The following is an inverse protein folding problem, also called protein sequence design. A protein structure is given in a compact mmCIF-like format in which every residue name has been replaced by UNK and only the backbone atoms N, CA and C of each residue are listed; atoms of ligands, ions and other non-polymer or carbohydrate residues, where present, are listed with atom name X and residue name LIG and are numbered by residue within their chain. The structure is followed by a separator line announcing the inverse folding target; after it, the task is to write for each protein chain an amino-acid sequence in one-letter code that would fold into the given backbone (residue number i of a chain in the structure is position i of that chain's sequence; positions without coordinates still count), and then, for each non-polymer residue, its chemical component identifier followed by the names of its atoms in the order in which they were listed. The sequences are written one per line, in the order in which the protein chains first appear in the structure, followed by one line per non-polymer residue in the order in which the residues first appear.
data_IF_013707264358
#
_entry.id   IF_013707264358
#
_cell.length_a   1.000
_cell.length_b   1.000
_cell.length_c   1.000
_cell.angle_alpha   90.00
_cell.angle_beta   90.00
_cell.angle_gamma   90.00
#
_symmetry.space_group_name_H-M   'P 1'
#
loop_
_entity.id
_entity.type
_entity.pdbx_description
1 polymer ?
#
# COMPACT_ATOMS: atom_id res chain seq x y z
N UNK A 1 15.22 22.10 38.30
CA UNK A 1 15.03 21.37 37.72
C UNK A 1 13.52 21.66 37.12
N UNK A 2 14.56 21.83 35.37
CA UNK A 2 13.28 22.01 34.63
C UNK A 2 12.80 20.85 34.01
N UNK A 3 11.39 20.80 34.14
CA UNK A 3 10.70 19.29 33.57
C UNK A 3 10.45 19.33 32.19
N UNK A 4 11.02 19.00 31.27
CA UNK A 4 10.31 18.62 30.09
C UNK A 4 9.44 18.20 29.89
N UNK A 5 8.22 19.41 29.20
CA UNK A 5 7.22 19.31 29.50
C UNK A 5 7.16 18.16 28.07
N UNK A 6 6.80 17.05 28.49
CA UNK A 6 6.03 16.11 27.24
C UNK A 6 5.10 16.60 26.18
N UNK A 7 5.82 17.08 25.42
CA UNK A 7 4.87 17.26 24.10
C UNK A 7 4.16 16.50 23.76
N UNK A 8 2.53 16.72 24.24
CA UNK A 8 2.09 15.56 24.23
C UNK A 8 1.12 15.90 22.50
N UNK A 9 1.10 14.76 21.82
CA UNK A 9 0.64 14.65 20.41
C UNK A 9 -1.38 15.37 20.85
N UNK A 10 -1.56 16.16 19.35
CA UNK A 10 -2.53 16.90 20.07
C UNK A 10 -4.02 16.15 19.72
N UNK A 11 -5.09 16.69 20.48
CA UNK A 11 -5.97 15.19 20.25
C UNK A 11 -6.53 14.50 19.02
N UNK A 12 -6.73 14.87 18.20
CA UNK A 12 -7.11 15.05 16.57
C UNK A 12 -5.89 14.22 16.37
N UNK A 13 -4.76 14.36 16.46
CA UNK A 13 -4.03 13.63 15.61
C UNK A 13 -3.77 11.97 16.39
N UNK A 14 -3.91 11.84 17.64
CA UNK A 14 -4.35 10.52 18.24
C UNK A 14 -5.24 9.68 17.85
N UNK A 15 -6.66 10.83 17.54
CA UNK A 15 -7.52 10.12 16.56
C UNK A 15 -7.60 9.67 15.73
N UNK A 16 -6.53 10.68 14.76
CA UNK A 16 -6.45 10.10 13.46
C UNK A 16 -5.28 8.85 13.02
N UNK A 17 -4.82 8.83 13.76
CA UNK A 17 -3.67 7.65 13.95
C UNK A 17 -4.68 6.40 14.70
N UNK A 18 -5.22 6.41 15.61
CA UNK A 18 -6.41 5.20 16.38
C UNK A 18 -7.26 4.94 15.26
N UNK A 19 -7.71 5.95 14.17
CA UNK A 19 -8.64 5.40 13.21
C UNK A 19 -7.70 4.64 12.19
N UNK A 20 -6.75 5.05 11.95
CA UNK A 20 -5.96 4.52 10.53
C UNK A 20 -5.31 2.64 11.36
N UNK A 21 -5.17 2.78 12.50
CA UNK A 21 -4.94 1.29 13.64
C UNK A 21 -6.03 0.77 13.56
N UNK A 22 -7.39 1.47 13.93
CA UNK A 22 -8.91 0.24 13.87
C UNK A 22 -8.17 0.07 12.40
N UNK A 23 -8.73 0.64 11.58
CA UNK A 23 -8.73 0.02 9.81
C UNK A 23 -7.53 -1.14 9.74
N UNK A 24 -6.53 -0.86 10.00
CA UNK A 24 -6.10 -1.74 9.86
C UNK A 24 -5.84 -3.02 10.20
N UNK A 25 -6.60 -2.54 11.90
CA UNK A 25 -6.33 -3.94 12.80
C UNK A 25 -7.69 -5.00 11.90
N UNK A 26 -8.75 -4.06 11.50
CA UNK A 26 -9.51 -5.22 10.47
C UNK A 26 -9.28 -5.63 9.33
N UNK A 27 -8.67 -5.24 8.82
CA UNK A 27 -7.78 -5.74 7.66
C UNK A 27 -6.95 -6.96 7.62
N UNK A 28 -6.58 -6.57 9.33
CA UNK A 28 -5.63 -8.40 9.47
C UNK A 28 -5.88 -9.00 10.36
N UNK A 29 -7.28 -9.17 10.62
CA UNK A 29 -7.73 -9.92 11.41
C UNK A 29 -7.35 -10.14 13.21
N UNK A 30 -7.51 -8.67 13.30
CA UNK A 30 -7.75 -8.20 14.74
C UNK A 30 -7.05 -7.56 14.91
N UNK A 31 -5.37 -7.66 14.65
CA UNK A 31 -4.16 -7.32 14.53
C UNK A 31 -3.69 -6.32 13.33
N UNK A 32 -2.38 -5.77 14.49
CA UNK A 32 -1.85 -4.41 13.72
C UNK A 32 -0.30 -4.03 14.56
N UNK A 33 0.62 -3.37 13.22
CA UNK A 33 1.92 -3.69 13.76
C UNK A 33 2.81 -1.95 13.59
N UNK A 34 2.84 -1.47 14.76
CA UNK A 34 3.83 -0.39 14.86
C UNK A 34 4.31 0.21 13.82
N UNK A 35 4.98 -0.47 13.39
CA UNK A 35 6.02 -0.12 11.82
C UNK A 35 5.15 0.31 10.50
N UNK A 36 3.60 -0.40 10.26
CA UNK A 36 2.48 -0.28 9.16
C UNK A 36 2.06 1.13 9.73
N UNK A 37 1.65 1.21 10.55
CA UNK A 37 0.75 2.47 11.26
C UNK A 37 1.44 3.66 11.39
N UNK A 38 2.97 3.31 11.45
CA UNK A 38 3.94 4.47 11.76
C UNK A 38 3.90 4.86 10.16
N UNK A 39 4.17 4.14 9.15
CA UNK A 39 4.33 4.37 8.01
C UNK A 39 3.26 4.97 6.82
N UNK A 40 1.62 4.48 7.52
CA UNK A 40 0.40 4.96 7.06
C UNK A 40 0.29 6.48 7.26
N UNK A 41 0.49 6.25 8.70
CA UNK A 41 0.04 7.59 9.49
C UNK A 41 1.60 9.01 8.96
N UNK A 42 2.61 8.44 8.64
CA UNK A 42 3.49 9.33 8.03
C UNK A 42 2.93 9.86 6.47
N UNK A 43 2.21 8.64 5.77
CA UNK A 43 1.55 9.44 4.57
C UNK A 43 0.40 9.69 4.60
N UNK A 44 -0.45 9.78 5.51
CA UNK A 44 -2.00 10.14 5.47
C UNK A 44 -1.57 11.86 6.15
N UNK A 45 -1.15 11.87 7.25
CA UNK A 45 -1.06 12.88 7.86
C UNK A 45 0.25 13.39 7.80
N UNK A 46 0.74 14.85 7.04
CA UNK A 46 2.10 15.34 7.12
C UNK A 46 2.81 16.12 8.34
N UNK A 47 1.74 16.04 8.84
CA UNK A 47 2.32 17.06 10.30
C UNK A 47 3.29 16.34 11.29
N UNK A 48 2.97 14.53 11.49
CA UNK A 48 3.93 13.81 11.71
C UNK A 48 5.02 13.60 11.36
N UNK A 49 5.57 14.27 10.40
CA UNK A 49 6.81 14.20 9.71
C UNK A 49 7.55 14.94 10.49
N UNK A 50 7.44 16.26 11.19
CA UNK A 50 8.01 17.08 11.90
C UNK A 50 8.22 16.69 12.88
N UNK A 51 7.57 15.59 14.02
CA UNK A 51 7.46 14.95 15.07
C UNK A 51 7.92 13.57 15.35
N UNK A 52 8.33 13.31 14.25
CA UNK A 52 8.41 11.59 14.56
C UNK A 52 8.62 10.62 15.63
N UNK A 53 10.06 11.48 16.42
CA UNK A 53 10.31 10.82 17.47
C UNK A 53 9.03 10.86 18.78
N UNK A 54 8.49 11.76 18.45
CA UNK A 54 7.61 11.79 19.85
C UNK A 54 5.88 11.08 19.20
N UNK A 55 5.31 11.01 18.13
CA UNK A 55 4.72 9.89 17.77
C UNK A 55 5.06 8.53 17.83
N UNK A 56 6.39 7.98 17.74
CA UNK A 56 5.99 6.69 17.98
C UNK A 56 5.90 6.20 19.35
N UNK A 57 5.98 6.37 20.62
CA UNK A 57 5.80 6.24 21.41
C UNK A 57 4.40 5.94 21.78
N UNK A 58 3.72 6.87 21.27
CA UNK A 58 2.24 7.02 20.90
C UNK A 58 1.37 6.27 20.28
N UNK A 59 1.97 5.83 18.95
CA UNK A 59 1.73 5.37 17.89
C UNK A 59 2.12 3.82 18.50
N UNK A 60 2.99 3.17 19.54
CA UNK A 60 2.73 1.85 20.24
C UNK A 60 2.02 1.74 21.22
N UNK A 61 1.91 2.84 22.17
CA UNK A 61 0.52 2.64 22.70
C UNK A 61 -0.67 2.58 21.92
N UNK A 62 -1.36 3.21 21.08
CA UNK A 62 -2.53 3.13 20.23
C UNK A 62 -2.65 1.55 19.69
N UNK A 63 -1.67 0.89 18.99
CA UNK A 63 -0.93 -0.22 18.78
C UNK A 63 -1.54 -1.30 20.05
N UNK A 64 -1.13 -1.13 20.84
CA UNK A 64 -0.93 -1.96 22.68
C UNK A 64 -2.58 -1.81 22.46
N UNK A 65 -3.28 -1.17 22.39
CA UNK A 65 -4.72 -0.67 22.83
C UNK A 65 -5.23 -1.41 21.92
N UNK A 66 -5.50 -1.17 20.69
CA UNK A 66 -6.28 -2.10 19.85
C UNK A 66 -5.80 -3.26 19.37
N UNK A 67 -4.38 -3.58 19.67
CA UNK A 67 -4.50 -5.34 19.86
C UNK A 67 -4.72 -6.25 20.72
N UNK A 68 -5.56 -4.93 21.97
CA UNK A 68 -6.30 -5.90 23.30
C UNK A 68 -7.08 -5.62 22.93
N UNK A 69 -8.13 -5.30 22.28
CA UNK A 69 -9.58 -5.52 22.01
C UNK A 69 -9.94 -6.73 21.41
N UNK A 70 -11.15 -7.06 21.58
CA UNK A 70 -11.69 -8.31 20.15
C UNK A 70 -12.26 -7.83 19.27
N UNK A 71 -12.09 -8.38 17.81
CA UNK A 71 -12.17 -7.62 16.42
C UNK A 71 -14.04 -7.26 16.52
N UNK A 72 -14.65 -7.57 17.71
CA UNK A 72 -16.44 -7.50 17.54
C UNK A 72 -16.08 -5.74 18.42
N UNK A 73 -15.11 -5.56 19.32
CA UNK A 73 -15.01 -3.93 19.69
C UNK A 73 -14.70 -3.22 19.23
N UNK A 74 -13.53 -3.84 18.04
CA UNK A 74 -12.76 -2.92 17.40
C UNK A 74 -13.62 -2.81 16.47
N UNK A 75 -14.67 -3.46 15.76
CA UNK A 75 -16.14 -2.82 14.74
C UNK A 75 -17.04 -2.03 15.06
N UNK A 76 -17.01 -2.01 16.49
CA UNK A 76 -18.03 -1.46 17.32
C UNK A 76 -17.36 -0.05 17.57
N UNK A 77 -16.38 0.37 17.74
CA UNK A 77 -15.30 1.22 17.48
C UNK A 77 -15.63 2.23 17.20
N UNK A 78 -15.07 1.54 15.32
CA UNK A 78 -15.37 1.84 13.82
C UNK A 78 -16.96 2.74 13.82
N UNK A 79 -18.10 1.96 14.10
CA UNK A 79 -19.14 1.96 13.81
C UNK A 79 -19.64 3.24 14.39
N UNK A 80 -19.18 3.88 15.72
CA UNK A 80 -19.49 4.98 16.63
C UNK A 80 -18.71 5.93 16.38
N UNK A 81 -17.05 5.97 16.38
CA UNK A 81 -16.74 6.60 16.41
C UNK A 81 -16.23 7.46 14.81
N UNK A 82 -16.06 6.69 13.93
CA UNK A 82 -15.69 6.65 12.54
C UNK A 82 -16.42 5.56 11.29
N UNK A 83 -17.76 6.04 11.46
CA UNK A 83 -18.18 5.44 10.34
C UNK A 83 -18.45 5.52 9.02
N UNK A 84 -17.64 6.67 8.70
CA UNK A 84 -16.91 6.39 7.29
C UNK A 84 -15.66 4.99 6.54
N UNK A 85 -15.12 4.90 7.73
CA UNK A 85 -14.62 3.82 7.49
C UNK A 85 -15.12 2.58 6.50
N UNK A 86 -16.37 2.32 6.86
CA UNK A 86 -17.24 0.89 6.80
C UNK A 86 -17.21 1.51 5.44
N UNK A 87 -17.56 2.40 5.10
CA UNK A 87 -18.33 3.48 3.22
C UNK A 87 -16.77 3.17 2.30
N UNK A 88 -15.72 2.74 2.73
CA UNK A 88 -14.44 2.92 1.86
C UNK A 88 -14.61 1.29 1.47
N UNK A 89 -14.97 1.42 0.07
CA UNK A 89 -15.16 0.03 -0.84
C UNK A 89 -13.60 0.00 -0.95
N UNK A 90 -13.23 -0.97 -0.88
CA UNK A 90 -12.10 -1.70 -0.67
C UNK A 90 -11.35 -1.68 -2.73
N UNK A 91 -10.71 -0.87 -2.97
CA UNK A 91 -10.74 -0.67 -4.48
C UNK A 91 -10.45 -2.46 -5.10
N UNK A 92 -11.50 -2.68 -5.28
CA UNK A 92 -11.84 -4.28 -5.90
C UNK A 92 -10.56 -4.13 -7.00
N UNK A 93 -9.20 -5.07 -6.96
CA UNK A 93 -8.14 -5.47 -7.47
C UNK A 93 -8.61 -5.98 -8.74
N UNK A 94 -8.94 -5.76 -9.73
CA UNK A 94 -9.58 -6.23 -11.10
C UNK A 94 -8.28 -7.08 -11.37
N UNK A 95 -8.84 -8.58 -10.92
CA UNK A 95 -7.39 -8.95 -11.77
C UNK A 95 -7.39 -9.12 -13.28
N UNK A 96 -6.45 -8.58 -13.58
CA UNK A 96 -5.85 -8.52 -14.95
C UNK A 96 -5.61 -9.78 -15.33
N UNK A 97 -6.17 -9.87 -15.85
CA UNK A 97 -5.90 -11.84 -16.77
C UNK A 97 -5.50 -10.97 -18.30
N UNK A 98 -4.13 -11.67 -18.44
CA UNK A 98 -3.41 -11.05 -19.56
C UNK A 98 -2.80 -9.82 -19.63
N UNK A 99 -2.44 -9.33 -20.55
CA UNK A 99 -1.73 -8.33 -20.88
C UNK A 99 -2.94 -7.34 -21.13
N UNK A 100 -2.69 -5.62 -21.50
CA UNK A 100 -3.76 -4.74 -21.64
C UNK A 100 -3.13 -4.69 -23.09
N UNK A 101 -4.40 -4.13 -23.73
CA UNK A 101 -4.59 -4.25 -25.59
C UNK A 101 -3.32 -3.36 -25.64
N UNK A 102 -2.68 -2.64 -26.56
CA UNK A 102 -1.80 -1.72 -27.10
C UNK A 102 -2.99 -0.27 -27.96
N UNK A 103 -2.54 0.66 -27.35
CA UNK A 103 -3.89 1.26 -28.06
C UNK A 103 -3.25 1.62 -29.54
N UNK A 104 -4.20 1.41 -30.62
CA UNK A 104 -3.76 1.89 -31.74
C UNK A 104 -3.06 0.83 -32.55
N UNK A 105 -3.28 -0.31 -32.09
CA UNK A 105 -2.07 -2.01 -32.49
C UNK A 105 -3.25 -2.86 -33.79
N UNK A 106 -2.83 -2.65 -34.65
CA UNK A 106 -3.64 -3.64 -36.06
C UNK A 106 -2.65 -4.99 -36.16
N UNK A 107 -4.08 -5.59 -36.22
CA UNK A 107 -3.31 -6.93 -36.05
C UNK A 107 -2.40 -7.27 -37.12
N UNK A 108 -1.46 -8.29 -36.95
CA UNK A 108 -0.37 -8.44 -38.24
C UNK A 108 0.70 -7.63 -38.15
N UNK A 109 0.55 -6.27 -37.72
CA UNK A 109 1.23 -5.03 -37.46
C UNK A 109 2.02 -4.65 -36.65
N UNK A 110 1.98 -5.15 -35.32
CA UNK A 110 2.53 -5.09 -34.18
C UNK A 110 4.28 -5.85 -34.51
N UNK A 111 4.87 -4.97 -34.15
CA UNK A 111 6.54 -5.48 -34.22
C UNK A 111 7.36 -5.15 -32.83
N UNK A 112 7.42 -6.01 -32.60
CA UNK A 112 8.56 -5.97 -31.27
C UNK A 112 9.64 -6.21 -30.68
N UNK A 113 10.26 -5.56 -30.15
CA UNK A 113 11.57 -6.29 -30.12
C UNK A 113 12.50 -6.11 -28.82
N UNK A 114 13.29 -7.16 -28.55
CA UNK A 114 13.91 -7.18 -27.57
C UNK A 114 15.41 -7.68 -27.43
N UNK A 115 16.40 -6.59 -27.13
CA UNK A 115 17.63 -6.51 -27.46
C UNK A 115 18.34 -6.62 -26.35
N UNK A 116 18.96 -7.77 -25.81
CA UNK A 116 19.60 -7.96 -24.30
C UNK A 116 20.87 -7.04 -24.81
N UNK A 117 21.43 -6.38 -23.80
CA UNK A 117 22.67 -5.64 -23.88
C UNK A 117 24.10 -6.75 -23.44
N UNK A 118 24.58 -6.90 -24.05
CA UNK A 118 25.70 -7.88 -23.78
C UNK A 118 27.40 -7.56 -22.22
N UNK A 119 26.03 -6.76 -21.59
CA UNK A 119 26.67 -6.22 -20.40
C UNK A 119 27.20 -6.91 -18.76
N UNK A 120 26.82 -8.27 -19.25
CA UNK A 120 26.75 -8.87 -17.66
C UNK A 120 25.72 -10.04 -18.42
N UNK A 121 25.43 -10.88 -17.22
CA UNK A 121 24.49 -12.03 -17.24
C UNK A 121 23.30 -11.52 -17.05
N UNK A 122 21.66 -12.38 -17.76
CA UNK A 122 21.03 -12.22 -18.26
C UNK A 122 19.71 -12.29 -16.31
N UNK A 123 19.33 -11.50 -16.04
CA UNK A 123 18.53 -11.69 -15.03
C UNK A 123 17.20 -11.31 -15.21
N UNK A 124 16.01 -11.77 -13.58
CA UNK A 124 15.01 -11.80 -14.05
C UNK A 124 13.85 -10.64 -14.91
N UNK A 125 14.73 -9.53 -14.74
CA UNK A 125 14.16 -8.32 -15.43
C UNK A 125 14.13 -8.39 -16.84
N UNK A 126 15.44 -8.92 -17.61
CA UNK A 126 15.46 -9.65 -19.29
C UNK A 126 14.53 -10.30 -19.40
N UNK A 127 14.07 -11.86 -18.62
CA UNK A 127 13.35 -12.52 -18.80
C UNK A 127 11.64 -11.99 -18.86
N UNK A 128 11.39 -10.95 -18.18
CA UNK A 128 10.21 -10.04 -17.99
C UNK A 128 9.94 -9.68 -19.24
N UNK A 129 10.99 -9.00 -19.80
CA UNK A 129 10.65 -8.04 -21.09
C UNK A 129 10.86 -8.81 -22.02
N UNK A 130 11.68 -9.87 -21.82
CA UNK A 130 11.38 -10.82 -23.36
C UNK A 130 9.72 -11.63 -23.35
N UNK A 131 9.75 -11.74 -22.61
CA UNK A 131 8.15 -12.82 -22.09
C UNK A 131 7.03 -11.58 -22.52
N UNK A 132 6.78 -10.46 -22.04
CA UNK A 132 5.91 -9.29 -22.33
C UNK A 132 6.21 -9.31 -24.14
N UNK A 133 6.89 -8.91 -24.46
CA UNK A 133 7.34 -8.79 -26.08
C UNK A 133 7.09 -9.82 -26.82
N UNK A 134 7.15 -11.15 -26.31
CA UNK A 134 6.72 -12.32 -27.23
C UNK A 134 5.44 -12.52 -26.64
N UNK A 135 4.43 -12.28 -25.52
CA UNK A 135 3.15 -12.65 -25.56
C UNK A 135 1.98 -11.19 -26.33
N UNK A 136 2.86 -10.15 -26.47
CA UNK A 136 2.16 -8.96 -27.75
C UNK A 136 2.61 -9.22 -28.97
N UNK A 137 3.46 -10.19 -29.01
CA UNK A 137 3.66 -10.21 -30.47
C UNK A 137 2.46 -11.70 -31.30
N UNK A 138 2.50 -12.66 -29.79
CA UNK A 138 1.38 -13.83 -30.22
C UNK A 138 0.08 -13.11 -29.78
N UNK A 139 -0.31 -11.89 -29.26
CA UNK A 139 -1.84 -11.70 -29.43
C UNK A 139 -2.02 -11.21 -30.44
N UNK A 140 -1.19 -9.74 -31.05
CA UNK A 140 -1.54 -9.36 -32.22
C UNK A 140 -1.09 -10.02 -33.70
N UNK A 141 -0.39 -11.09 -33.42
CA UNK A 141 0.22 -12.00 -34.85
C UNK A 141 1.21 -11.42 -35.36
N UNK A 142 2.48 -10.87 -34.48
CA UNK A 142 3.33 -9.75 -34.87
C UNK A 142 4.40 -10.64 -35.38
N UNK A 143 5.38 -9.75 -35.23
CA UNK A 143 7.03 -10.15 -35.45
C UNK A 143 7.27 -9.66 -34.17
N UNK A 144 8.35 -10.73 -33.60
CA UNK A 144 9.51 -9.99 -32.52
C UNK A 144 10.88 -10.23 -32.64
N UNK A 145 11.68 -8.94 -33.07
CA UNK A 145 12.50 -8.93 -33.65
C UNK A 145 13.99 -9.19 -32.44
N UNK A 146 14.63 -9.95 -32.51
CA UNK A 146 16.13 -9.57 -31.48
C UNK A 146 17.09 -9.31 -31.96
#
# INVERSE_FOLDING_TARGET
MLSKGVCSLDDNLKKEIRKIALQNAVEHDGKTKDKAILSKSLGTIPELKSNVKDAIPEIASIVSQVNGMSIEEQKTEIENNFPEILNVKKPVKKERVGLPPLEGAEQGKVVTRFTPAPNGYPHIGHAKAAIISEEYTKMYGGKLVL
#
